data_IF_357259708761
#
_entry.id   IF_357259708761
#
_cell.length_a   1.000
_cell.length_b   1.000
_cell.length_c   1.000
_cell.angle_alpha   90.00
_cell.angle_beta   90.00
_cell.angle_gamma   90.00
#
_symmetry.space_group_name_H-M   'P 1'
#
loop_
_entity.id
_entity.type
_entity.pdbx_description
1 polymer ?
#
# COMPACT_ATOMS: atom_id res chain seq x y z
N UNK A 1 21.37 54.70 9.99
CA UNK A 1 22.32 54.17 10.49
C UNK A 1 21.94 52.77 10.65
N UNK A 2 22.44 51.79 9.67
CA UNK A 2 22.50 50.43 9.69
C UNK A 2 22.87 49.53 11.02
N UNK A 3 22.01 49.01 11.72
CA UNK A 3 22.40 48.76 13.13
C UNK A 3 22.73 47.10 12.62
N UNK A 4 24.25 46.43 12.68
CA UNK A 4 24.54 44.97 12.40
C UNK A 4 24.16 44.33 13.22
N UNK A 5 23.68 42.99 12.80
CA UNK A 5 22.64 42.33 13.56
C UNK A 5 24.06 41.55 14.65
N UNK A 6 23.00 41.13 16.05
CA UNK A 6 24.17 40.62 16.94
C UNK A 6 24.20 39.31 16.70
N UNK A 7 25.45 38.64 16.65
CA UNK A 7 26.04 37.59 15.81
C UNK A 7 25.33 36.57 17.00
N UNK A 8 25.54 36.79 18.00
CA UNK A 8 24.23 35.74 19.08
C UNK A 8 22.98 35.74 19.27
N UNK A 9 22.46 36.65 17.83
CA UNK A 9 20.82 36.14 17.93
C UNK A 9 20.73 34.90 17.58
N UNK A 10 19.81 33.89 18.20
CA UNK A 10 19.61 32.86 17.44
C UNK A 10 18.56 33.24 15.97
N UNK A 11 18.74 32.74 15.75
CA UNK A 11 18.18 33.21 14.39
C UNK A 11 17.22 31.35 13.96
N UNK A 12 15.58 31.48 14.58
CA UNK A 12 15.22 30.88 14.55
C UNK A 12 14.64 30.20 12.77
N UNK A 13 15.23 29.17 12.85
CA UNK A 13 15.33 28.32 11.12
C UNK A 13 13.67 28.10 10.57
N UNK A 14 12.52 28.22 11.36
CA UNK A 14 11.30 28.27 11.02
C UNK A 14 11.06 29.24 11.33
N UNK A 15 11.41 30.81 10.89
CA UNK A 15 10.85 32.51 11.27
C UNK A 15 9.70 32.53 9.98
N UNK A 16 10.42 31.74 9.10
CA UNK A 16 9.87 32.15 7.63
C UNK A 16 9.05 31.06 6.93
N UNK A 17 8.81 29.91 7.48
CA UNK A 17 8.08 28.59 7.37
C UNK A 17 6.59 29.41 7.34
N UNK A 18 6.11 28.94 6.26
CA UNK A 18 4.20 29.23 6.50
C UNK A 18 4.10 27.70 6.45
N UNK A 19 3.39 26.94 7.18
CA UNK A 19 2.68 26.13 7.10
C UNK A 19 1.71 25.84 6.19
N UNK A 20 1.73 24.29 5.71
CA UNK A 20 0.69 23.91 4.67
C UNK A 20 -0.59 24.28 4.90
N UNK A 21 -1.15 25.08 4.10
CA UNK A 21 -2.65 25.08 4.44
C UNK A 21 -2.81 24.33 2.64
N UNK A 22 -3.91 23.40 3.59
CA UNK A 22 -4.99 22.38 2.75
C UNK A 22 -6.64 23.05 2.36
N UNK A 23 -6.50 22.75 1.26
CA UNK A 23 -7.71 23.20 0.80
C UNK A 23 -9.13 22.55 1.66
N UNK A 24 -8.97 21.19 1.96
CA UNK A 24 -10.03 20.26 2.72
C UNK A 24 -9.19 19.75 3.53
N UNK A 25 -10.46 18.88 4.49
CA UNK A 25 -9.68 17.94 5.16
C UNK A 25 -9.58 16.47 4.75
N UNK A 26 -9.77 16.26 3.85
CA UNK A 26 -9.37 14.75 2.71
C UNK A 26 -8.12 15.62 2.55
N UNK A 27 -7.92 16.22 2.02
CA UNK A 27 -6.35 16.88 1.57
C UNK A 27 -4.85 16.71 2.65
N UNK A 28 -5.57 17.29 3.71
CA UNK A 28 -5.04 17.36 4.98
C UNK A 28 -4.62 15.91 5.48
N UNK A 29 -5.68 15.05 5.36
CA UNK A 29 -5.55 13.65 5.90
C UNK A 29 -5.16 13.00 5.18
N UNK A 30 -4.80 12.85 3.68
CA UNK A 30 -4.17 12.27 2.81
C UNK A 30 -2.72 12.62 2.88
N UNK A 31 -2.33 13.87 3.15
CA UNK A 31 -0.71 14.35 3.46
C UNK A 31 0.03 13.51 4.98
N UNK A 32 -1.17 14.22 5.87
CA UNK A 32 -0.39 13.98 7.56
C UNK A 32 -0.74 12.63 7.87
N UNK A 33 -1.60 11.79 7.68
CA UNK A 33 -2.15 10.55 8.41
C UNK A 33 -1.03 9.58 7.42
N UNK A 34 -0.59 8.84 8.88
CA UNK A 34 0.06 7.60 8.48
C UNK A 34 -0.85 6.86 7.63
N UNK A 35 -0.28 5.63 6.71
CA UNK A 35 -0.70 4.40 6.04
C UNK A 35 -1.23 3.68 7.34
N UNK A 36 -0.61 3.41 8.69
CA UNK A 36 -1.35 2.48 9.05
C UNK A 36 -2.72 3.36 9.87
N UNK A 37 -3.11 4.45 9.14
CA UNK A 37 -4.59 4.89 9.75
C UNK A 37 -5.71 3.97 8.75
N UNK A 38 -4.79 3.93 7.75
CA UNK A 38 -5.88 2.89 7.22
C UNK A 38 -6.23 1.74 7.45
N UNK A 39 -7.32 0.93 7.53
CA UNK A 39 -7.20 -0.49 8.20
C UNK A 39 -6.88 -1.54 7.33
N UNK A 40 -5.68 -1.69 6.75
CA UNK A 40 -5.09 -2.45 5.91
C UNK A 40 -5.35 -3.85 6.50
N UNK A 41 -5.28 -4.64 7.40
CA UNK A 41 -5.89 -5.94 7.99
C UNK A 41 -7.40 -6.23 8.05
N UNK A 42 -7.74 -7.45 7.91
CA UNK A 42 -6.74 -8.49 7.94
C UNK A 42 -6.27 -8.48 6.21
N UNK A 43 -5.33 -9.36 6.17
CA UNK A 43 -4.74 -9.81 4.76
C UNK A 43 -4.26 -10.97 4.90
N UNK A 44 -4.22 -11.82 3.62
CA UNK A 44 -4.22 -13.15 3.18
C UNK A 44 -3.13 -13.28 2.50
N UNK A 45 -2.24 -14.40 2.50
CA UNK A 45 -0.73 -14.64 2.35
C UNK A 45 -0.71 -16.03 1.55
N UNK A 46 -0.16 -16.56 0.75
CA UNK A 46 0.54 -17.62 0.45
C UNK A 46 1.83 -18.16 0.28
N UNK A 47 2.44 -18.99 0.48
CA UNK A 47 4.23 -19.21 0.34
C UNK A 47 3.97 -19.68 -1.40
N UNK A 48 5.64 -18.98 -1.91
CA UNK A 48 6.16 -19.34 -3.11
C UNK A 48 5.68 -20.80 -4.17
N UNK A 49 5.61 -21.77 -3.51
CA UNK A 49 5.71 -23.03 -3.88
C UNK A 49 4.34 -23.64 -3.73
N UNK A 50 3.27 -22.49 -3.60
CA UNK A 50 1.73 -22.79 -3.51
C UNK A 50 1.62 -22.51 -5.04
N UNK A 51 0.34 -24.12 -5.47
CA UNK A 51 -0.05 -24.33 -6.19
C UNK A 51 -0.86 -23.18 -7.16
N UNK A 52 -1.14 -23.22 -8.19
CA UNK A 52 -1.82 -21.72 -9.00
C UNK A 52 -3.44 -22.30 -8.47
N UNK A 53 -3.95 -23.43 -8.10
CA UNK A 53 -4.86 -24.12 -7.69
C UNK A 53 -5.02 -23.19 -6.75
N UNK A 54 -4.23 -23.60 -5.60
CA UNK A 54 -4.27 -23.48 -4.26
C UNK A 54 -4.76 -21.88 -3.87
N UNK A 55 -3.51 -21.19 -4.56
CA UNK A 55 -3.74 -19.40 -5.05
C UNK A 55 -4.96 -18.94 -5.19
N UNK A 56 -5.73 -19.73 -6.86
CA UNK A 56 -6.89 -19.58 -6.60
C UNK A 56 -8.31 -19.71 -6.05
N UNK A 57 -8.11 -20.56 -4.93
CA UNK A 57 -9.56 -21.18 -4.67
C UNK A 57 -9.32 -20.50 -2.86
N UNK A 58 -8.24 -20.25 -2.95
CA UNK A 58 -7.44 -19.09 -1.30
C UNK A 58 -8.48 -18.01 -1.73
N UNK A 59 -8.10 -17.68 -3.31
CA UNK A 59 -8.83 -15.70 -3.04
C UNK A 59 -10.46 -15.91 -3.13
N UNK A 60 -10.64 -16.93 -4.40
CA UNK A 60 -12.71 -17.12 -3.93
C UNK A 60 -12.98 -18.02 -2.31
N UNK A 61 -12.46 -18.87 -1.75
CA UNK A 61 -12.51 -19.25 -0.51
C UNK A 61 -12.58 -17.68 0.68
N UNK A 62 -11.60 -16.84 0.19
CA UNK A 62 -11.58 -15.58 1.20
C UNK A 62 -12.55 -14.60 1.05
N UNK A 63 -12.54 -14.32 -0.33
CA UNK A 63 -13.18 -13.42 -1.05
C UNK A 63 -12.79 -12.01 -1.30
N UNK A 64 -11.73 -12.64 -1.26
CA UNK A 64 -10.48 -11.07 -1.35
C UNK A 64 -9.77 -10.95 -2.91
N UNK A 65 -9.43 -10.07 -3.88
CA UNK A 65 -9.01 -9.97 -4.71
C UNK A 65 -7.67 -9.94 -4.95
N UNK A 66 -6.95 -9.94 -3.71
CA UNK A 66 -5.12 -10.53 -3.74
C UNK A 66 -4.73 -11.24 -2.58
N UNK A 67 -3.84 -11.77 -3.14
CA UNK A 67 -3.19 -12.85 -1.84
C UNK A 67 -1.83 -12.03 -1.97
N UNK A 68 -0.84 -11.64 -1.10
CA UNK A 68 0.60 -11.62 -0.34
C UNK A 68 1.51 -12.96 -0.97
N UNK A 69 2.50 -12.73 -1.77
CA UNK A 69 3.03 -13.92 -1.74
C UNK A 69 4.37 -13.79 -0.53
N UNK A 70 4.87 -15.15 0.37
CA UNK A 70 5.21 -14.28 1.47
C UNK A 70 6.68 -15.83 1.70
N UNK A 71 7.60 -15.71 1.81
CA UNK A 71 9.05 -16.27 1.63
C UNK A 71 9.47 -15.66 3.25
N UNK A 72 9.75 -16.38 3.68
CA UNK A 72 10.31 -16.46 5.25
C UNK A 72 9.82 -15.14 5.58
N UNK A 73 9.15 -14.83 6.09
CA UNK A 73 8.38 -13.81 6.96
C UNK A 73 8.61 -12.35 5.53
N UNK A 74 8.74 -12.47 4.43
CA UNK A 74 9.36 -11.32 3.30
C UNK A 74 8.22 -11.49 2.28
N UNK A 75 8.05 -10.68 1.87
CA UNK A 75 6.90 -10.04 0.88
C UNK A 75 7.81 -10.27 -0.54
N UNK A 76 7.45 -11.75 -1.58
CA UNK A 76 8.31 -12.18 -2.55
C UNK A 76 7.58 -11.69 -3.78
N UNK A 77 6.30 -11.68 -3.81
CA UNK A 77 5.46 -11.55 -4.92
C UNK A 77 3.97 -11.17 -4.31
N UNK A 78 2.92 -10.51 -5.29
CA UNK A 78 1.82 -10.23 -5.34
C UNK A 78 0.67 -11.34 -6.43
N UNK A 79 -0.41 -12.35 -5.84
CA UNK A 79 -1.24 -12.63 -7.24
C UNK A 79 -2.58 -12.35 -6.57
N UNK A 80 -2.73 -12.01 -7.64
CA UNK A 80 -4.21 -11.22 -7.91
C UNK A 80 -5.45 -11.86 -8.94
N UNK A 81 -6.78 -10.91 -8.72
CA UNK A 81 -7.27 -11.59 -9.69
C UNK A 81 -7.33 -11.11 -11.63
N UNK A 82 -6.58 -9.85 -11.23
CA UNK A 82 -5.42 -9.76 -12.54
C UNK A 82 -4.97 -10.88 -12.92
N UNK A 83 -4.02 -11.44 -11.96
CA UNK A 83 -2.78 -12.18 -12.64
C UNK A 83 -4.01 -13.47 -12.98
N UNK A 84 -5.19 -13.35 -12.15
CA UNK A 84 -5.81 -14.94 -12.95
C UNK A 84 -5.85 -14.58 -14.44
N UNK A 85 -6.95 -13.54 -14.52
CA UNK A 85 -7.24 -13.28 -16.16
C UNK A 85 -6.35 -13.08 -16.99
N UNK A 86 -5.02 -12.64 -16.88
CA UNK A 86 -3.90 -12.32 -17.55
C UNK A 86 -2.93 -13.45 -17.79
N UNK A 87 -2.97 -14.32 -16.82
CA UNK A 87 -1.84 -15.27 -16.46
C UNK A 87 -2.69 -16.64 -16.89
N UNK A 88 -3.52 -16.33 -15.92
CA UNK A 88 -3.70 -18.71 -15.85
C UNK A 88 -5.20 -18.74 -16.49
N UNK A 89 -5.92 -17.70 -16.64
CA UNK A 89 -7.48 -18.21 -17.10
C UNK A 89 -7.25 -19.30 -18.53
N UNK A 90 -6.66 -18.57 -19.52
CA UNK A 90 -6.39 -19.29 -21.10
C UNK A 90 -5.48 -20.53 -20.77
N UNK A 91 -4.62 -20.47 -19.99
CA UNK A 91 -3.66 -22.02 -19.95
C UNK A 91 -4.22 -22.67 -18.38
N UNK A 92 -5.43 -22.28 -17.51
CA UNK A 92 -5.64 -23.10 -16.38
C UNK A 92 -4.83 -24.60 -16.40
N UNK A 93 -5.87 -25.39 -17.25
CA UNK A 93 -5.10 -26.88 -17.27
C UNK A 93 -3.56 -27.22 -17.23
N UNK A 94 -2.73 -26.12 -17.87
CA UNK A 94 -1.32 -26.45 -18.17
C UNK A 94 -0.82 -25.67 -16.92
N UNK A 95 -1.42 -24.78 -16.01
CA UNK A 95 -0.75 -23.91 -15.25
C UNK A 95 -1.18 -24.35 -13.53
N UNK A 96 -2.34 -24.80 -13.25
CA UNK A 96 -2.86 -25.15 -12.14
C UNK A 96 -1.74 -25.96 -11.17
N UNK A 97 -1.52 -26.87 -11.49
CA UNK A 97 0.14 -27.41 -10.55
C UNK A 97 0.99 -27.08 -10.74
N UNK A 98 1.22 -26.14 -11.20
CA UNK A 98 2.76 -25.03 -11.05
C UNK A 98 2.69 -24.24 -10.18
N UNK A 99 3.63 -23.86 -9.20
CA UNK A 99 3.90 -22.65 -8.40
C UNK A 99 3.78 -21.51 -8.50
N UNK A 100 3.11 -20.65 -7.68
CA UNK A 100 2.42 -19.28 -8.10
C UNK A 100 3.18 -18.40 -8.35
N UNK A 101 4.61 -18.82 -7.97
CA UNK A 101 5.78 -18.14 -8.12
C UNK A 101 5.95 -17.91 -9.58
N UNK A 102 5.67 -19.06 -10.47
CA UNK A 102 5.62 -18.80 -12.51
C UNK A 102 4.94 -17.67 -12.67
N UNK A 103 3.99 -16.83 -11.92
CA UNK A 103 2.34 -16.50 -12.66
C UNK A 103 2.66 -15.26 -11.40
N UNK A 104 3.16 -14.97 -10.58
CA UNK A 104 2.63 -13.86 -9.28
C UNK A 104 3.42 -12.92 -10.05
N UNK A 105 3.13 -11.66 -9.98
CA UNK A 105 3.90 -10.27 -9.77
C UNK A 105 4.70 -10.36 -9.20
N UNK A 106 5.97 -10.48 -9.61
CA UNK A 106 7.27 -10.26 -8.78
C UNK A 106 7.79 -8.64 -7.85
N UNK A 107 8.50 -8.62 -7.19
CA UNK A 107 9.08 -7.45 -6.34
C UNK A 107 8.04 -6.59 -6.83
N UNK A 108 7.02 -6.69 -6.00
CA UNK A 108 5.52 -5.96 -5.92
C UNK A 108 5.72 -4.36 -5.46
N UNK A 109 5.52 -3.47 -5.70
CA UNK A 109 5.40 -1.74 -5.38
C UNK A 109 4.41 -1.78 -3.90
N UNK A 110 5.43 -1.61 -3.04
CA UNK A 110 4.78 -1.40 -1.39
C UNK A 110 4.76 0.34 -0.79
N UNK A 111 4.12 0.17 0.12
CA UNK A 111 4.60 1.06 1.20
C UNK A 111 4.88 1.03 2.60
N UNK A 112 5.28 2.03 3.04
CA UNK A 112 5.41 1.52 4.29
C UNK A 112 4.73 1.71 5.40
N UNK A 113 4.23 1.50 6.23
CA UNK A 113 3.25 1.83 7.19
C UNK A 113 3.37 3.63 8.26
N UNK A 114 4.33 4.21 8.55
CA UNK A 114 4.77 5.66 8.53
C UNK A 114 4.26 6.42 7.11
N UNK A 115 4.80 5.84 5.74
CA UNK A 115 4.22 7.12 4.80
C UNK A 115 2.89 7.38 5.30
N UNK A 116 2.64 8.59 4.31
CA UNK A 116 1.82 9.14 3.90
C UNK A 116 0.19 8.23 3.63
N UNK A 117 -0.89 8.94 3.74
CA UNK A 117 -2.07 7.82 3.17
C UNK A 117 -2.12 8.15 1.78
N UNK A 118 -1.55 9.31 1.02
CA UNK A 118 -1.22 9.74 -0.15
C UNK A 118 -0.58 8.56 -0.75
N UNK A 119 0.62 8.38 -0.18
CA UNK A 119 1.47 7.41 -0.89
C UNK A 119 0.77 6.06 -1.44
N UNK A 120 -0.03 5.56 -0.47
CA UNK A 120 -0.94 4.89 -1.02
C UNK A 120 -2.05 5.33 -2.31
N UNK A 121 -2.55 6.16 -2.85
CA UNK A 121 -3.29 6.88 -3.65
C UNK A 121 -2.49 6.90 -4.59
N UNK A 122 -1.22 7.58 -4.62
CA UNK A 122 -0.19 7.64 -5.71
C UNK A 122 0.06 5.99 -6.42
N UNK A 123 0.23 5.29 -5.58
CA UNK A 123 0.55 3.57 -6.19
C UNK A 123 -0.67 3.23 -7.08
N UNK A 124 -1.67 3.63 -6.64
CA UNK A 124 -3.31 2.83 -7.12
C UNK A 124 -3.38 4.28 -8.49
N UNK A 125 -3.88 5.21 -8.10
CA UNK A 125 -4.10 6.16 -9.25
C UNK A 125 -2.99 6.57 -10.44
N UNK A 126 -1.89 6.47 -9.78
CA UNK A 126 -0.51 7.20 -11.20
C UNK A 126 -0.03 6.17 -11.25
N UNK A 127 0.25 4.61 -10.58
CA UNK A 127 0.79 3.57 -11.12
C UNK A 127 0.44 2.25 -11.66
N UNK A 128 -1.12 3.00 -10.85
CA UNK A 128 -2.12 1.53 -11.47
C UNK A 128 -2.05 0.15 -10.65
N UNK A 129 -2.07 -0.03 -9.33
CA UNK A 129 -1.57 -1.12 -8.86
C UNK A 129 -2.65 -0.93 -7.26
N UNK A 130 -4.20 -1.83 -7.40
CA UNK A 130 -5.14 -1.07 -6.46
C UNK A 130 -4.40 -2.54 -5.53
N UNK A 131 -3.81 -3.02 -5.09
CA UNK A 131 -3.55 -3.49 -4.23
C UNK A 131 -2.28 -3.92 -3.70
N UNK A 132 -1.94 -2.68 -2.49
CA UNK A 132 -0.78 -2.47 -2.19
C UNK A 132 -0.20 -2.66 -1.22
N UNK A 133 0.74 -3.84 -0.79
CA UNK A 133 1.56 -4.50 0.20
C UNK A 133 1.97 -3.29 1.35
N UNK A 134 1.66 -3.18 2.36
CA UNK A 134 1.62 -2.29 3.90
C UNK A 134 3.20 -3.43 4.47
N UNK A 135 4.11 -2.63 4.71
CA UNK A 135 4.92 -3.06 5.99
C UNK A 135 5.59 -2.62 6.25
N UNK A 136 6.37 -2.91 7.87
CA UNK A 136 6.44 -2.26 8.92
C UNK A 136 8.38 -1.47 8.85
N UNK A 137 8.56 -1.06 9.36
CA UNK A 137 10.21 -0.62 9.26
C UNK A 137 11.00 -1.70 9.40
N UNK A 138 11.03 -2.45 9.44
CA UNK A 138 11.88 -4.28 9.20
C UNK A 138 11.36 -5.04 7.98
N UNK A 139 10.86 -3.90 7.15
CA UNK A 139 10.23 -4.97 6.05
C UNK A 139 9.08 -6.40 6.02
N UNK A 140 8.52 -6.31 7.11
CA UNK A 140 7.73 -7.50 7.45
C UNK A 140 6.18 -6.92 7.06
N UNK A 141 5.48 -7.82 6.83
CA UNK A 141 4.12 -7.74 5.91
C UNK A 141 3.15 -7.07 7.33
N UNK A 142 2.44 -5.93 7.04
CA UNK A 142 1.67 -5.97 8.38
C UNK A 142 -0.13 -5.58 7.59
N UNK A 143 -0.06 -5.28 6.29
CA UNK A 143 -1.46 -5.43 5.50
C UNK A 143 -1.15 -5.19 3.98
N UNK A 144 -2.59 -4.93 3.64
CA UNK A 144 -2.73 -4.67 1.71
C UNK A 144 -3.54 -3.26 2.38
N UNK A 145 -3.13 -2.08 1.26
CA UNK A 145 -4.05 -1.38 1.33
C UNK A 145 -4.83 -1.38 -0.25
N UNK A 146 -6.39 -1.28 -0.21
CA UNK A 146 -7.40 -1.53 -1.33
C UNK A 146 -8.26 -0.19 -1.55
N UNK A 147 -8.56 -0.31 -2.98
CA UNK A 147 -9.32 1.03 -3.22
C UNK A 147 -10.49 0.95 -2.51
N UNK A 148 -11.11 -0.08 -1.65
CA UNK A 148 -12.16 -0.03 -0.45
C UNK A 148 -11.60 0.36 0.57
N UNK A 149 -10.53 0.23 0.84
CA UNK A 149 -10.09 0.72 1.99
C UNK A 149 -9.43 2.22 2.40
N UNK A 150 -9.02 2.47 1.20
CA UNK A 150 -8.15 3.92 0.91
C UNK A 150 -9.74 4.90 1.04
N UNK A 151 -11.19 4.12 0.31
CA UNK A 151 -12.23 4.69 -0.12
C UNK A 151 -13.05 5.11 1.26
N UNK A 152 -13.28 4.04 2.39
CA UNK A 152 -13.78 3.78 4.04
C UNK A 152 -12.66 4.69 4.75
N UNK A 153 -11.12 4.88 4.30
CA UNK A 153 -10.57 5.83 5.23
C UNK A 153 -10.52 7.40 4.87
N UNK A 154 -11.32 7.65 3.27
CA UNK A 154 -11.49 8.98 3.07
C UNK A 154 -13.07 8.95 3.53
N UNK A 155 -14.02 8.31 3.76
CA UNK A 155 -15.18 8.56 4.47
C UNK A 155 -15.07 9.02 5.69
N UNK A 156 -14.31 8.55 6.33
CA UNK A 156 -14.27 8.88 7.99
C UNK A 156 -13.49 10.71 8.25
N UNK A 157 -12.95 11.09 7.20
CA UNK A 157 -12.66 12.66 7.12
C UNK A 157 -13.79 13.26 6.20
N UNK A 158 -14.60 12.82 5.78
CA UNK A 158 -15.50 13.77 4.82
C UNK A 158 -16.66 14.01 5.98
N UNK A 159 -17.03 13.10 6.95
CA UNK A 159 -17.78 13.50 8.23
C UNK A 159 -17.90 14.47 8.73
N UNK A 160 -16.26 14.87 9.13
CA UNK A 160 -15.77 15.86 10.17
C UNK A 160 -15.31 17.13 9.52
N UNK A 161 -16.37 17.28 8.09
CA UNK A 161 -16.08 18.39 7.07
C UNK A 161 -16.67 19.43 7.46
#
# INVERSE_FOLDING_TARGET
>A
MSVSPDPNEFQDPLENYDPEQYSDTMEEALANQPVSAIQSTPYASVPPNATVREAVERLAELKVACLLVEENQKLVGVFSDRDVLDKVALEYDQVQNQPVSTVMTRNPVFVYESESAGAVLNVMAVQGFRHVPVLDSKDHIVGVASPARITSFLKTHLEKS
#
